data_IF_805396827417
#
_entry.id   IF_805396827417
#
_cell.length_a   1.000
_cell.length_b   1.000
_cell.length_c   1.000
_cell.angle_alpha   90.00
_cell.angle_beta   90.00
_cell.angle_gamma   90.00
#
_symmetry.space_group_name_H-M   'P 1'
#
loop_
_entity.id
_entity.type
_entity.pdbx_description
1 polymer ?
#
# COMPACT_ATOMS: atom_id res chain seq x y z
N UNK A 1 10.44 -22.43 -6.31
CA UNK A 1 11.71 -23.12 -6.22
C UNK A 1 12.81 -21.88 -5.96
N UNK A 2 12.34 -20.46 -6.48
CA UNK A 2 12.93 -18.84 -6.54
C UNK A 2 13.28 -18.82 -5.69
N UNK A 3 11.59 -18.51 -4.40
CA UNK A 3 11.85 -18.17 -2.93
C UNK A 3 12.67 -19.07 -1.91
N UNK A 4 12.92 -20.13 -2.09
CA UNK A 4 13.52 -20.99 -1.09
C UNK A 4 15.18 -20.33 -1.72
N UNK A 5 15.14 -20.16 -2.62
CA UNK A 5 17.11 -19.63 -2.96
C UNK A 5 17.40 -18.60 -2.80
N UNK A 6 16.23 -17.49 -3.04
CA UNK A 6 16.65 -15.90 -2.22
C UNK A 6 16.41 -15.74 -0.63
N UNK A 7 15.67 -16.45 -0.08
CA UNK A 7 15.97 -16.31 1.90
C UNK A 7 17.33 -17.59 1.90
N UNK A 8 17.72 -18.32 1.44
CA UNK A 8 18.96 -18.94 1.42
C UNK A 8 19.76 -18.17 1.47
N UNK A 9 19.62 -17.22 0.33
CA UNK A 9 20.74 -16.11 -0.20
C UNK A 9 21.10 -14.95 0.88
N UNK A 10 19.86 -14.79 1.39
CA UNK A 10 19.73 -13.84 2.27
C UNK A 10 20.80 -14.54 3.74
N UNK A 11 20.12 -15.21 4.08
CA UNK A 11 20.51 -16.17 5.36
C UNK A 11 22.02 -16.35 5.14
N UNK A 12 22.47 -17.17 3.99
CA UNK A 12 24.08 -17.26 3.86
C UNK A 12 24.75 -15.79 3.43
N UNK A 13 24.08 -14.62 3.37
CA UNK A 13 24.86 -13.51 3.11
C UNK A 13 25.07 -12.81 5.08
N UNK A 14 24.26 -13.02 5.56
CA UNK A 14 23.76 -12.92 7.28
C UNK A 14 24.68 -13.18 7.85
N UNK A 15 25.12 -15.09 8.11
CA UNK A 15 25.61 -15.19 8.16
C UNK A 15 27.41 -15.76 7.99
N UNK A 16 27.45 -14.95 6.84
CA UNK A 16 29.01 -14.50 5.82
C UNK A 16 29.41 -13.25 7.06
N UNK A 17 28.02 -11.89 6.92
CA UNK A 17 28.31 -10.95 7.45
C UNK A 17 29.03 -11.27 9.10
N UNK A 18 28.50 -11.45 9.73
CA UNK A 18 28.60 -12.06 11.05
C UNK A 18 29.85 -12.72 11.32
N UNK A 19 30.30 -14.01 10.35
CA UNK A 19 31.23 -14.42 10.33
C UNK A 19 32.59 -13.62 10.02
N UNK A 20 32.92 -12.81 9.33
CA UNK A 20 33.64 -11.50 8.85
C UNK A 20 33.94 -10.49 9.76
N UNK A 21 32.28 -10.29 10.45
CA UNK A 21 32.89 -9.40 11.92
C UNK A 21 34.10 -10.22 13.05
N UNK A 22 33.05 -11.29 12.79
CA UNK A 22 34.26 -12.24 14.28
C UNK A 22 35.43 -12.61 13.48
N UNK A 23 35.94 -12.98 13.00
CA UNK A 23 37.37 -12.67 11.94
C UNK A 23 37.99 -11.07 12.06
N UNK A 24 37.24 -10.11 11.68
CA UNK A 24 37.75 -9.07 11.76
C UNK A 24 37.88 -8.50 13.34
N UNK A 25 37.39 -9.19 14.47
CA UNK A 25 37.38 -8.53 16.02
C UNK A 25 39.25 -9.72 16.53
N UNK A 26 38.61 -10.82 16.14
CA UNK A 26 39.89 -11.71 16.64
C UNK A 26 41.04 -11.46 15.64
N UNK A 27 41.37 -10.83 14.85
CA UNK A 27 42.55 -10.05 13.94
C UNK A 27 42.70 -8.95 14.85
N UNK A 28 41.88 -8.08 14.87
CA UNK A 28 42.23 -6.91 15.45
C UNK A 28 42.89 -7.01 17.20
N UNK A 29 42.37 -8.19 18.18
CA UNK A 29 42.65 -8.39 19.38
C UNK A 29 44.14 -9.22 19.18
N UNK A 30 44.16 -9.91 18.58
CA UNK A 30 45.24 -10.47 18.19
C UNK A 30 46.95 -9.73 17.91
N UNK A 31 46.47 -8.29 17.35
CA UNK A 31 47.72 -7.17 17.08
C UNK A 31 47.89 -6.32 18.11
N UNK A 32 48.24 -6.05 19.50
CA UNK A 32 48.15 -5.13 19.97
C UNK A 32 48.59 -3.63 19.32
N UNK A 33 50.02 -3.93 18.60
CA UNK A 33 50.70 -2.87 18.20
C UNK A 33 49.85 -2.56 17.76
N UNK A 34 49.15 -2.23 16.88
CA UNK A 34 48.44 -1.76 15.61
C UNK A 34 47.13 -1.69 15.86
N UNK A 35 46.54 -1.73 16.89
CA UNK A 35 45.55 -2.08 17.61
C UNK A 35 44.12 -0.74 17.33
N UNK A 36 44.70 0.25 17.15
CA UNK A 36 44.03 1.43 17.18
C UNK A 36 43.80 2.04 15.33
N UNK A 37 44.69 1.40 14.79
CA UNK A 37 44.62 1.56 12.72
C UNK A 37 43.39 0.23 12.53
N UNK A 38 43.61 -0.77 13.11
CA UNK A 38 42.60 -2.05 13.13
C UNK A 38 40.74 -1.21 13.22
N UNK A 39 40.88 -0.46 14.51
CA UNK A 39 39.28 -0.05 14.81
C UNK A 39 39.40 0.83 13.51
N UNK A 40 39.59 1.62 13.24
CA UNK A 40 39.52 2.81 12.53
C UNK A 40 39.27 1.86 11.22
N UNK A 41 39.91 1.45 10.64
CA UNK A 41 39.51 0.58 9.29
C UNK A 41 38.40 -0.05 9.44
N UNK A 42 38.06 -0.78 10.63
CA UNK A 42 36.50 -1.65 10.67
C UNK A 42 35.58 -0.56 11.13
N UNK A 43 35.66 0.04 11.49
CA UNK A 43 34.92 1.58 11.33
C UNK A 43 34.16 1.58 10.01
N UNK A 44 35.24 2.46 9.07
CA UNK A 44 35.52 2.56 8.47
C UNK A 44 34.85 2.26 7.40
N UNK A 45 34.94 0.13 7.49
CA UNK A 45 34.09 -0.65 6.56
C UNK A 45 33.22 -0.65 6.77
N UNK A 46 32.64 -0.63 8.38
CA UNK A 46 31.06 -0.65 8.32
C UNK A 46 30.40 0.93 7.73
N UNK A 47 31.26 1.80 7.81
CA UNK A 47 30.44 3.31 6.93
C UNK A 47 30.27 2.81 5.59
N UNK A 48 30.74 2.26 5.20
CA UNK A 48 31.45 1.99 3.63
C UNK A 48 29.77 0.76 3.81
N UNK A 49 29.54 -0.16 4.52
CA UNK A 49 28.74 -1.41 4.28
C UNK A 49 27.39 -0.38 4.95
N UNK A 50 27.10 0.18 5.35
CA UNK A 50 25.94 0.71 5.74
C UNK A 50 25.64 2.18 4.58
N UNK A 51 26.86 2.89 3.84
CA UNK A 51 26.21 3.32 2.40
C UNK A 51 25.36 2.40 1.18
N UNK A 52 26.05 1.03 1.64
CA UNK A 52 26.10 0.20 0.48
C UNK A 52 24.47 -0.10 0.90
N UNK A 53 24.34 -0.36 2.04
CA UNK A 53 22.59 -0.94 2.57
C UNK A 53 21.99 0.25 1.94
N UNK A 54 22.16 1.37 2.04
CA UNK A 54 20.51 2.38 1.48
C UNK A 54 21.16 2.76 -0.01
N UNK A 55 21.94 2.54 -0.61
CA UNK A 55 22.10 3.14 -1.97
C UNK A 55 22.03 2.07 -2.75
N UNK A 56 23.25 1.41 -3.19
CA UNK A 56 23.26 0.55 -4.25
C UNK A 56 24.87 -0.24 -4.02
N UNK A 57 25.27 -1.40 -4.79
CA UNK A 57 26.30 -2.02 -4.67
C UNK A 57 27.20 -1.41 -5.53
N UNK A 58 26.91 -0.54 -6.72
CA UNK A 58 27.84 0.37 -7.41
C UNK A 58 28.55 1.36 -6.34
N UNK A 59 27.77 2.14 -5.26
CA UNK A 59 28.52 3.33 -4.54
C UNK A 59 29.03 2.94 -3.66
N UNK A 60 28.87 1.40 -2.95
CA UNK A 60 29.66 0.54 -1.65
C UNK A 60 31.20 0.46 -2.31
N UNK A 61 31.32 -0.59 -3.80
CA UNK A 61 32.23 -0.60 -4.61
C UNK A 61 33.28 0.47 -5.01
N UNK A 62 32.60 1.76 -5.44
CA UNK A 62 34.02 3.00 -5.70
C UNK A 62 33.62 3.66 -4.42
N UNK A 63 33.16 3.28 -3.22
CA UNK A 63 33.73 3.50 -2.22
C UNK A 63 35.17 2.72 -1.52
N UNK A 64 34.98 1.18 -1.99
CA UNK A 64 35.71 0.20 -1.75
C UNK A 64 36.89 0.95 -2.20
N UNK A 65 36.49 1.44 -3.65
CA UNK A 65 38.24 1.41 -4.01
C UNK A 65 38.81 2.94 -4.10
N UNK A 66 38.05 3.84 -3.68
CA UNK A 66 38.38 4.99 -3.20
C UNK A 66 39.19 4.55 -1.95
N UNK A 67 38.75 4.15 -0.83
CA UNK A 67 39.47 3.26 0.35
C UNK A 67 40.99 2.48 -0.14
N UNK A 68 40.64 1.40 -0.65
CA UNK A 68 41.88 0.57 -1.05
C UNK A 68 42.89 2.08 -1.72
N UNK A 69 42.84 3.06 -2.46
CA UNK A 69 43.56 3.74 -3.12
C UNK A 69 44.35 4.12 -1.98
N UNK A 70 43.59 5.60 -1.04
CA UNK A 70 43.81 6.01 -0.28
C UNK A 70 44.88 5.09 0.79
N UNK A 71 44.58 4.08 1.21
CA UNK A 71 45.13 3.03 2.33
C UNK A 71 46.38 2.65 1.46
N UNK A 72 46.47 2.33 0.22
CA UNK A 72 47.56 1.73 -0.35
C UNK A 72 48.75 2.98 -0.65
N UNK A 73 48.17 4.35 -0.70
CA UNK A 73 49.01 5.38 -0.89
C UNK A 73 50.19 5.88 0.50
N UNK A 74 49.06 5.45 1.52
CA UNK A 74 49.45 5.57 2.73
C UNK A 74 50.93 4.57 3.21
N UNK A 75 50.63 3.28 3.02
CA UNK A 75 51.13 1.96 3.11
C UNK A 75 52.38 2.65 2.02
N UNK A 76 52.51 2.93 0.84
CA UNK A 76 53.75 3.10 -0.16
C UNK A 76 54.13 4.05 0.71
N UNK A 77 53.84 5.22 1.42
CA UNK A 77 54.70 6.37 2.14
C UNK A 77 55.66 5.92 3.50
N UNK A 78 54.75 4.90 3.90
CA UNK A 78 55.53 4.10 5.42
C UNK A 78 56.46 3.84 4.33
N UNK A 79 56.25 2.57 3.61
CA UNK A 79 57.56 1.91 3.14
C UNK A 79 58.48 1.99 2.46
N UNK A 80 58.16 3.21 1.85
CA UNK A 80 59.02 3.77 1.07
C UNK A 80 60.01 4.54 1.61
N UNK A 81 59.14 5.44 2.58
CA UNK A 81 60.16 6.64 2.82
C UNK A 81 60.09 7.01 4.47
N UNK A 82 59.55 5.84 5.08
CA UNK A 82 60.22 5.84 6.63
C UNK A 82 60.57 4.34 6.62
N UNK A 83 60.62 3.32 5.94
CA UNK A 83 61.64 2.30 5.57
C UNK A 83 60.71 1.30 6.69
N UNK A 84 59.30 1.13 6.76
CA UNK A 84 58.38 0.25 7.22
C UNK A 84 58.45 -1.17 6.71
N UNK A 85 58.44 -2.14 6.78
CA UNK A 85 58.30 -3.79 6.54
C UNK A 85 56.58 -3.71 6.16
N UNK A 86 56.42 -4.05 5.11
CA UNK A 86 54.62 -4.48 4.96
C UNK A 86 54.62 -5.74 5.16
N UNK A 87 53.75 -5.38 6.72
CA UNK A 87 53.03 -6.75 7.27
C UNK A 87 52.03 -7.16 6.82
N UNK A 88 51.68 -8.47 7.05
CA UNK A 88 49.93 -9.27 6.81
C UNK A 88 49.53 -8.51 6.62
N UNK A 89 48.86 -7.38 7.25
CA UNK A 89 47.74 -6.74 7.84
C UNK A 89 47.54 -5.97 6.80
N UNK A 90 48.31 -5.58 6.25
CA UNK A 90 47.84 -4.72 5.18
C UNK A 90 47.29 -5.38 3.69
N UNK A 91 46.87 -6.66 3.78
CA UNK A 91 46.64 -7.48 2.84
C UNK A 91 44.94 -8.22 3.35
N UNK A 92 44.97 -8.04 4.71
CA UNK A 92 43.73 -8.46 5.52
C UNK A 92 43.05 -7.23 5.39
N UNK A 93 42.95 -6.21 5.42
CA UNK A 93 42.01 -4.87 5.26
C UNK A 93 41.70 -5.01 3.80
N UNK A 94 42.61 -4.85 2.97
CA UNK A 94 42.35 -4.89 1.03
C UNK A 94 40.94 -6.16 1.10
N UNK A 95 40.97 -7.29 1.72
CA UNK A 95 40.06 -8.40 0.93
C UNK A 95 38.81 -8.19 1.87
N UNK A 96 39.12 -7.83 3.26
CA UNK A 96 37.80 -7.85 4.00
C UNK A 96 37.07 -6.62 4.15
N UNK A 97 37.55 -5.26 3.12
CA UNK A 97 36.36 -4.10 3.43
C UNK A 97 35.29 -4.58 1.78
N UNK A 98 35.72 -5.10 0.65
CA UNK A 98 35.09 -5.64 -0.07
C UNK A 98 34.03 -7.02 0.28
N UNK A 99 34.89 -7.36 1.23
CA UNK A 99 33.51 -9.18 1.24
C UNK A 99 32.57 -8.51 2.18
N UNK A 100 32.46 -7.36 3.32
CA UNK A 100 31.58 -6.79 3.70
C UNK A 100 30.73 -6.28 2.91
N UNK A 101 31.08 -5.34 1.90
CA UNK A 101 30.68 -4.73 0.98
C UNK A 101 29.45 -5.73 -0.34
N UNK A 102 30.39 -6.98 -0.69
CA UNK A 102 29.48 -8.17 -0.94
C UNK A 102 28.22 -8.85 -0.06
N UNK A 103 28.80 -8.85 1.14
CA UNK A 103 27.81 -9.44 2.22
C UNK A 103 26.80 -8.71 2.24
N UNK A 104 27.11 -7.43 2.42
CA UNK A 104 26.05 -6.60 2.74
C UNK A 104 25.06 -6.18 1.53
N UNK A 105 25.43 -6.28 0.47
CA UNK A 105 24.73 -6.74 -0.60
C UNK A 105 23.92 -7.66 -1.17
N UNK A 106 24.56 -8.63 -0.97
CA UNK A 106 23.78 -9.89 -0.83
C UNK A 106 22.27 -9.74 0.35
N UNK A 107 22.71 -8.89 1.44
CA UNK A 107 21.73 -9.29 2.05
C UNK A 107 20.47 -8.00 1.74
N UNK A 108 20.85 -6.88 1.15
CA UNK A 108 20.17 -6.13 0.59
C UNK A 108 19.02 -6.50 -0.75
N UNK A 109 19.51 -7.59 -1.65
CA UNK A 109 19.50 -8.00 -2.24
C UNK A 109 17.78 -9.00 -2.07
N UNK A 110 18.13 -9.85 -0.76
CA UNK A 110 16.57 -10.57 -0.33
C UNK A 110 15.78 -9.52 0.12
N UNK A 111 16.30 -8.31 0.79
CA UNK A 111 15.24 -7.59 1.67
C UNK A 111 14.62 -6.87 0.38
N UNK A 112 15.15 -6.24 -0.28
CA UNK A 112 14.28 -5.87 -1.49
C UNK A 112 13.42 -6.43 -2.27
N UNK A 113 13.81 -7.62 -2.64
CA UNK A 113 12.70 -8.61 -3.36
C UNK A 113 11.79 -8.89 -2.17
N UNK A 114 11.69 -9.07 -1.04
CA UNK A 114 11.04 -9.91 0.06
C UNK A 114 9.99 -8.51 0.01
N UNK A 115 10.29 -6.77 0.34
CA UNK A 115 9.74 -5.72 0.31
C UNK A 115 8.98 -5.85 -0.84
N UNK A 116 9.30 -5.96 -2.47
CA UNK A 116 8.62 -5.87 -3.53
C UNK A 116 7.36 -6.71 -3.37
N UNK A 117 7.58 -8.14 -3.43
CA UNK A 117 6.58 -8.97 -3.15
C UNK A 117 5.10 -8.86 -2.04
N UNK A 118 5.83 -8.02 -0.56
CA UNK A 118 5.02 -7.85 0.15
C UNK A 118 3.98 -6.55 -0.74
N UNK A 119 4.50 -5.75 -0.99
CA UNK A 119 3.88 -5.33 -1.87
C UNK A 119 2.62 -5.46 -2.74
N UNK A 120 3.54 -6.35 -3.99
CA UNK A 120 2.45 -6.82 -4.63
C UNK A 120 1.36 -7.27 -3.88
N UNK A 121 1.55 -8.04 -3.00
CA UNK A 121 0.89 -8.66 -2.30
C UNK A 121 -0.16 -8.09 -1.57
N UNK A 122 -0.07 -7.17 -1.18
CA UNK A 122 -0.93 -6.27 -0.58
C UNK A 122 -1.74 -5.41 -1.68
N UNK A 123 -1.59 -4.79 -2.86
CA UNK A 123 -1.75 -4.69 -3.67
C UNK A 123 -2.66 -5.84 -4.71
N UNK A 124 -2.32 -6.86 -4.66
CA UNK A 124 -3.13 -8.09 -5.19
C UNK A 124 -4.53 -8.30 -4.03
N UNK A 125 -4.19 -8.20 -2.96
CA UNK A 125 -5.29 -8.39 -1.81
C UNK A 125 -6.61 -7.53 -1.78
N UNK A 126 -6.00 -6.16 -1.88
CA UNK A 126 -6.95 -5.36 -1.90
C UNK A 126 -7.13 -5.27 -3.23
N UNK A 127 -7.14 -5.48 -4.65
CA UNK A 127 -7.57 -5.62 -5.97
C UNK A 127 -8.89 -7.07 -5.76
N UNK A 128 -8.44 -8.11 -5.27
CA UNK A 128 -8.95 -9.48 -4.89
C UNK A 128 -10.29 -9.27 -3.65
N UNK A 129 -9.58 -8.21 -2.88
CA UNK A 129 -11.14 -8.11 -2.14
C UNK A 129 -12.47 -7.71 -2.45
N UNK A 130 -13.45 -8.76 -2.39
CA UNK A 130 -14.91 -8.40 -2.67
C UNK A 130 -15.16 -7.58 -2.14
N UNK A 131 -14.99 -7.12 -0.35
CA UNK A 131 -15.44 -6.23 0.59
C UNK A 131 -14.80 -5.43 0.56
N UNK A 132 -15.34 -4.06 1.21
CA UNK A 132 -14.71 -3.31 1.91
C UNK A 132 -14.66 -3.26 3.54
N UNK A 133 -12.88 -3.59 4.18
CA UNK A 133 -12.45 -3.88 5.53
C UNK A 133 -13.31 -2.89 6.73
N UNK A 134 -13.87 -1.73 5.88
CA UNK A 134 -14.15 -0.96 6.96
C UNK A 134 -15.77 -0.81 7.26
N UNK A 135 -16.27 -1.01 5.94
CA UNK A 135 -17.60 -1.07 5.66
C UNK A 135 -18.20 -2.36 5.74
N UNK A 136 -17.69 -3.38 5.70
CA UNK A 136 -18.20 -4.43 5.18
C UNK A 136 -19.42 -4.47 4.23
N UNK A 137 -19.24 -3.45 3.15
CA UNK A 137 -19.79 -3.49 2.31
C UNK A 137 -19.30 -4.11 0.92
N UNK A 138 -19.79 -4.29 -0.27
CA UNK A 138 -19.37 -5.23 -1.01
C UNK A 138 -18.47 -4.52 -2.24
N UNK A 139 -17.47 -4.12 -2.77
CA UNK A 139 -16.97 -3.28 -3.46
C UNK A 139 -17.17 -2.96 -4.68
N UNK A 140 -16.62 -1.80 -5.78
CA UNK A 140 -16.82 -1.72 -7.04
C UNK A 140 -16.77 -3.40 -8.01
N UNK A 141 -15.50 -3.94 -7.83
CA UNK A 141 -15.33 -5.12 -8.20
C UNK A 141 -16.38 -6.39 -7.80
N UNK A 142 -16.70 -6.24 -7.09
CA UNK A 142 -18.39 -7.18 -6.83
C UNK A 142 -19.32 -6.61 -7.40
N UNK A 143 -19.17 -5.23 -7.29
CA UNK A 143 -20.72 -5.19 -8.29
C UNK A 143 -20.64 -5.14 -9.36
N UNK A 144 -19.19 -4.91 -10.18
CA UNK A 144 -19.27 -5.64 -11.86
C UNK A 144 -19.45 -6.90 -12.29
N UNK A 145 -19.19 -8.05 -10.89
CA UNK A 145 -19.73 -9.41 -11.24
C UNK A 145 -21.14 -9.60 -11.37
N UNK A 146 -21.63 -9.05 -10.31
CA UNK A 146 -23.03 -9.29 -9.58
C UNK A 146 -23.74 -8.55 -10.66
N UNK A 147 -23.68 -7.66 -11.14
CA UNK A 147 -24.91 -6.48 -12.18
C UNK A 147 -24.30 -7.08 -13.60
N UNK A 148 -23.33 -7.54 -13.62
CA UNK A 148 -23.42 -8.77 -14.96
C UNK A 148 -23.96 -9.50 -15.28
N UNK A 149 -24.35 -10.54 -14.34
CA UNK A 149 -25.73 -11.47 -14.10
C UNK A 149 -27.15 -10.86 -14.13
N UNK A 150 -27.33 -9.77 -13.00
CA UNK A 150 -28.12 -9.46 -13.12
C UNK A 150 -28.95 -8.51 -14.51
N UNK A 151 -27.86 -7.82 -14.98
CA UNK A 151 -28.33 -7.78 -16.61
C UNK A 151 -28.46 -8.53 -17.26
N UNK A 152 -27.95 -9.37 -17.61
CA UNK A 152 -28.29 -10.84 -18.12
C UNK A 152 -29.25 -11.59 -17.50
N UNK A 153 -29.77 -11.45 -16.13
CA UNK A 153 -31.19 -11.66 -15.85
C UNK A 153 -32.56 -10.89 -16.46
N UNK A 154 -32.29 -9.44 -16.46
CA UNK A 154 -33.12 -8.67 -16.83
C UNK A 154 -33.54 -8.54 -17.95
N UNK A 155 -32.47 -9.11 -19.27
CA UNK A 155 -32.81 -9.18 -20.62
C UNK A 155 -34.07 -10.30 -20.61
N UNK A 156 -33.41 -11.63 -19.92
CA UNK A 156 -33.94 -13.07 -19.85
C UNK A 156 -35.56 -12.94 -19.58
N UNK A 157 -35.71 -11.93 -18.34
CA UNK A 157 -37.16 -12.58 -17.25
C UNK A 157 -37.85 -11.64 -17.71
N UNK A 158 -36.87 -10.09 -18.46
CA UNK A 158 -37.77 -9.10 -18.51
C UNK A 158 -38.10 -8.03 -16.97
N UNK A 159 -36.93 -8.40 -15.75
CA UNK A 159 -36.98 -7.67 -14.73
C UNK A 159 -36.96 -6.53 -14.65
N UNK A 160 -37.13 -5.73 -14.51
CA UNK A 160 -37.01 -4.30 -14.39
C UNK A 160 -35.52 -3.73 -13.17
N UNK A 161 -34.75 -3.13 -13.92
CA UNK A 161 -33.19 -3.02 -12.82
C UNK A 161 -32.93 -1.47 -12.00
N UNK A 162 -33.07 -1.05 -11.40
CA UNK A 162 -32.57 0.21 -11.13
C UNK A 162 -31.37 0.25 -10.48
N UNK A 163 -30.50 1.01 -11.24
CA UNK A 163 -29.09 1.38 -10.50
C UNK A 163 -29.32 2.56 -9.43
N UNK A 164 -29.25 2.69 -7.89
CA UNK A 164 -29.36 4.30 -7.32
C UNK A 164 -27.94 4.43 -7.13
N UNK A 165 -27.19 5.87 -7.28
CA UNK A 165 -26.27 6.32 -6.54
C UNK A 165 -26.91 7.17 -6.11
N UNK A 166 -25.67 6.78 -4.84
CA UNK A 166 -25.97 7.89 -3.79
C UNK A 166 -24.56 8.90 -3.38
N UNK A 167 -23.74 9.89 -2.74
CA UNK A 167 -22.83 10.56 -2.93
C UNK A 167 -23.31 11.49 -1.78
N UNK A 168 -22.42 12.23 -0.65
CA UNK A 168 -22.56 13.16 0.14
C UNK A 168 -22.41 14.36 -0.90
N UNK A 169 -23.21 15.46 -0.50
CA UNK A 169 -22.86 16.99 -0.57
C UNK A 169 -21.81 17.01 0.02
N UNK A 170 -20.93 18.43 -0.87
CA UNK A 170 -19.64 18.97 0.01
C UNK A 170 -18.62 18.08 0.66
N UNK A 171 -18.53 16.66 0.14
CA UNK A 171 -17.58 15.86 1.11
C UNK A 171 -16.19 16.23 1.84
N UNK A 172 -15.25 17.22 0.67
CA UNK A 172 -14.38 17.41 0.98
C UNK A 172 -14.19 18.95 2.10
N UNK A 173 -15.38 19.40 1.68
CA UNK A 173 -15.68 20.74 2.68
C UNK A 173 -15.81 19.60 4.46
N UNK A 174 -16.37 18.54 3.95
CA UNK A 174 -16.78 18.15 5.43
C UNK A 174 -15.67 17.60 6.13
N UNK A 175 -14.84 16.87 5.14
CA UNK A 175 -13.81 16.03 5.49
C UNK A 175 -12.75 16.87 6.17
N UNK A 176 -12.45 18.42 5.94
CA UNK A 176 -11.62 19.45 6.29
C UNK A 176 -12.17 19.82 7.58
N UNK A 177 -13.25 19.61 8.01
CA UNK A 177 -14.22 20.55 9.57
C UNK A 177 -13.68 19.19 10.48
N UNK A 178 -14.19 18.05 10.18
CA UNK A 178 -14.39 16.83 10.87
C UNK A 178 -12.65 15.86 10.90
N UNK A 179 -12.29 16.11 10.18
CA UNK A 179 -11.02 15.16 9.84
C UNK A 179 -11.32 13.94 9.80
N UNK A 180 -10.63 13.19 9.47
CA UNK A 180 -10.59 11.73 8.52
C UNK A 180 -11.25 10.08 9.59
N UNK A 181 -10.84 10.51 10.61
CA UNK A 181 -11.48 9.29 11.73
C UNK A 181 -12.66 9.59 12.12
N UNK A 182 -13.76 10.33 12.57
CA UNK A 182 -14.76 10.86 12.28
C UNK A 182 -15.48 10.74 11.32
N UNK A 183 -14.72 11.06 9.91
CA UNK A 183 -15.91 11.15 8.60
C UNK A 183 -15.38 9.21 8.08
N UNK A 184 -14.54 8.49 8.72
CA UNK A 184 -14.79 6.88 8.38
C UNK A 184 -15.78 6.46 9.38
N UNK A 185 -16.14 6.75 10.70
CA UNK A 185 -17.61 6.66 11.25
C UNK A 185 -18.54 7.21 10.73
N UNK A 186 -18.96 8.43 10.15
CA UNK A 186 -19.78 8.44 9.48
C UNK A 186 -20.15 7.62 8.16
N UNK A 187 -19.21 7.28 7.43
CA UNK A 187 -19.33 6.39 6.22
C UNK A 187 -19.51 4.82 7.05
N UNK A 188 -19.14 4.28 8.19
CA UNK A 188 -19.75 2.89 8.25
C UNK A 188 -21.16 3.19 8.78
N UNK A 189 -21.47 4.66 9.89
CA UNK A 189 -23.13 4.23 10.36
C UNK A 189 -23.51 5.00 8.98
N UNK A 190 -23.45 5.20 7.80
CA UNK A 190 -24.64 5.55 6.55
C UNK A 190 -24.25 4.26 6.07
N UNK A 191 -23.46 3.95 6.15
CA UNK A 191 -23.23 2.01 5.45
C UNK A 191 -24.03 1.11 6.00
N UNK A 192 -24.24 1.23 7.20
CA UNK A 192 -24.83 0.24 8.04
C UNK A 192 -26.69 0.37 8.27
N UNK A 193 -26.87 2.02 7.66
CA UNK A 193 -27.99 2.39 7.32
C UNK A 193 -28.55 2.62 6.25
N UNK A 194 -27.76 2.41 5.25
CA UNK A 194 -28.20 1.58 3.83
C UNK A 194 -28.66 -0.06 3.99
N UNK A 195 -27.50 -0.31 4.54
CA UNK A 195 -28.08 -2.13 4.71
C UNK A 195 -29.10 -2.45 5.35
N UNK A 196 -29.71 -1.81 6.40
CA UNK A 196 -30.84 -1.93 7.13
C UNK A 196 -32.29 -1.24 6.55
N UNK A 197 -31.87 -0.54 5.64
CA UNK A 197 -33.26 0.04 4.34
C UNK A 197 -33.30 -0.76 3.25
N UNK A 198 -32.77 -1.86 3.19
CA UNK A 198 -33.01 -2.84 1.81
C UNK A 198 -33.64 -4.14 2.19
N UNK A 199 -34.30 -4.84 1.04
CA UNK A 199 -34.75 -5.78 1.31
C UNK A 199 -33.48 -7.35 0.72
N UNK A 200 -33.78 -8.46 1.50
CA UNK A 200 -32.65 -9.52 1.43
C UNK A 200 -32.27 -9.26 -0.26
N UNK A 201 -33.01 -9.02 -1.35
CA UNK A 201 -32.57 -9.07 -2.52
C UNK A 201 -32.13 -7.85 -2.71
N UNK A 202 -31.81 -6.71 -2.52
CA UNK A 202 -31.39 -5.71 -3.00
C UNK A 202 -29.84 -6.07 -2.34
N UNK A 203 -28.72 -4.85 -3.02
CA UNK A 203 -27.47 -4.95 -2.95
C UNK A 203 -26.77 -3.48 -2.88
N UNK A 204 -26.20 -3.72 -1.53
CA UNK A 204 -25.48 -2.22 -1.24
C UNK A 204 -24.00 -2.29 -1.76
N UNK A 205 -23.14 -1.39 -2.39
CA UNK A 205 -21.79 -1.37 -2.73
C UNK A 205 -21.42 0.05 -2.33
N UNK A 206 -20.17 -0.35 -2.09
CA UNK A 206 -19.16 0.85 -2.20
C UNK A 206 -18.33 0.91 -3.58
N UNK A 207 -19.38 1.77 -4.26
CA UNK A 207 -18.10 2.31 -5.22
C UNK A 207 -17.32 2.96 -5.67
N UNK A 208 -17.23 4.18 -4.38
CA UNK A 208 -15.31 4.63 -4.59
C UNK A 208 -15.02 4.90 -3.04
N UNK A 209 -14.38 5.33 -2.69
CA UNK A 209 -14.05 5.20 -1.24
C UNK A 209 -13.21 6.66 -0.07
N UNK A 210 -12.48 6.86 -1.79
CA UNK A 210 -12.12 8.64 -0.88
C UNK A 210 -13.02 9.82 -1.02
N UNK A 211 -14.05 9.40 -2.24
CA UNK A 211 -15.21 10.17 -2.11
C UNK A 211 -16.34 9.08 -1.81
N UNK A 212 -16.79 8.98 -0.92
CA UNK A 212 -17.93 7.92 -0.62
C UNK A 212 -19.60 8.02 -1.76
N UNK A 213 -19.42 7.03 -2.57
CA UNK A 213 -20.47 6.61 -3.41
C UNK A 213 -20.94 5.12 -3.21
N UNK A 214 -21.96 5.37 -2.82
CA UNK A 214 -22.82 4.00 -2.84
C UNK A 214 -23.37 3.35 -3.89
N UNK A 215 -23.31 2.08 -4.58
CA UNK A 215 -24.57 1.81 -5.07
C UNK A 215 -25.50 0.56 -4.69
N UNK A 216 -26.77 1.13 -5.16
CA UNK A 216 -27.74 -0.08 -4.83
C UNK A 216 -28.76 -0.33 -5.90
N UNK A 217 -28.26 -1.51 -5.81
CA UNK A 217 -28.98 -2.20 -7.33
C UNK A 217 -30.21 -2.71 -6.57
N UNK A 218 -31.59 -1.96 -7.29
CA UNK A 218 -32.99 -2.35 -6.90
C UNK A 218 -33.93 -3.30 -8.20
N UNK A 219 -34.29 -4.04 -7.43
CA UNK A 219 -35.19 -4.87 -8.51
C UNK A 219 -36.54 -4.27 -8.72
N UNK A 220 -37.06 -3.09 -9.40
CA UNK A 220 -38.20 -2.73 -9.16
C UNK A 220 -38.23 -1.74 -10.41
N UNK A 221 -39.62 -1.10 -10.56
CA UNK A 221 -39.77 0.19 -11.35
C UNK A 221 -39.31 1.37 -10.89
N UNK A 222 -39.65 2.76 -11.72
CA UNK A 222 -39.04 3.88 -11.23
C UNK A 222 -39.58 4.15 -10.26
N UNK A 223 -41.36 4.05 -10.12
CA UNK A 223 -42.35 4.44 -9.05
C UNK A 223 -41.85 3.49 -7.48
N UNK A 224 -41.19 2.37 -7.78
CA UNK A 224 -40.35 1.68 -6.52
C UNK A 224 -39.51 2.38 -6.49
N UNK A 225 -38.52 2.79 -7.23
CA UNK A 225 -37.11 3.40 -6.77
C UNK A 225 -37.19 4.45 -5.90
N UNK A 226 -38.44 5.74 -6.26
CA UNK A 226 -38.72 6.47 -5.49
C UNK A 226 -38.99 6.33 -4.64
N UNK A 227 -40.13 5.52 -3.95
CA UNK A 227 -40.24 4.57 -2.76
C UNK A 227 -39.40 4.95 -1.96
N UNK A 228 -38.43 4.52 -2.05
CA UNK A 228 -36.98 4.01 -1.70
C UNK A 228 -35.91 4.91 -1.56
N UNK A 229 -35.40 5.91 -2.74
CA UNK A 229 -35.53 7.08 -2.78
C UNK A 229 -35.92 8.02 -1.72
N UNK A 230 -37.24 8.37 -0.84
CA UNK A 230 -37.71 9.16 -0.60
C UNK A 230 -37.75 8.42 0.88
N UNK A 231 -37.79 7.46 1.26
CA UNK A 231 -37.31 6.16 1.91
C UNK A 231 -36.24 6.40 2.80
N UNK A 232 -34.84 6.53 2.18
CA UNK A 232 -33.83 7.29 2.50
C UNK A 232 -33.36 8.57 2.96
N UNK A 233 -33.77 9.53 2.18
CA UNK A 233 -34.02 10.83 2.21
C UNK A 233 -34.38 10.79 3.63
N UNK A 234 -35.72 10.36 4.11
CA UNK A 234 -36.20 10.51 5.39
C UNK A 234 -35.39 10.16 6.88
N UNK A 235 -34.76 8.86 6.22
CA UNK A 235 -33.98 8.22 7.65
C UNK A 235 -32.50 9.00 7.67
N UNK A 236 -32.05 10.24 6.79
CA UNK A 236 -31.16 10.82 6.91
C UNK A 236 -31.57 12.41 7.28
N UNK A 237 -32.31 12.55 7.19
CA UNK A 237 -32.82 13.89 8.09
C UNK A 237 -33.59 13.71 9.47
N UNK A 238 -33.68 12.58 9.50
CA UNK A 238 -33.87 11.96 10.89
C UNK A 238 -32.87 11.89 11.49
N UNK A 239 -31.65 11.31 11.55
CA UNK A 239 -30.49 11.05 11.85
C UNK A 239 -29.63 12.54 12.19
N UNK A 240 -29.60 13.45 10.74
CA UNK A 240 -29.16 14.40 10.75
C UNK A 240 -29.71 15.61 12.01
N UNK A 241 -31.12 14.89 12.68
CA UNK A 241 -31.33 16.14 13.86
C UNK A 241 -31.12 15.43 15.19
N UNK A 242 -30.58 14.01 14.98
CA UNK A 242 -30.16 13.70 16.74
C UNK A 242 -28.92 12.97 16.51
N UNK A 243 -28.47 12.58 15.83
CA UNK A 243 -26.90 11.61 16.01
C UNK A 243 -25.55 12.42 15.39
N UNK A 244 -26.14 12.66 14.05
CA UNK A 244 -24.76 13.61 13.43
C UNK A 244 -25.15 15.22 13.95
N UNK A 245 -26.02 15.78 14.29
CA UNK A 245 -25.39 16.71 14.71
C UNK A 245 -25.19 17.29 15.57
N UNK A 246 -25.25 15.96 16.79
CA UNK A 246 -24.42 16.03 18.29
C UNK A 246 -23.03 15.19 18.01
N UNK A 247 -22.96 14.14 17.03
CA UNK A 247 -21.91 13.12 16.86
C UNK A 247 -20.63 13.66 16.31
N UNK A 248 -20.87 14.72 15.20
CA UNK A 248 -19.98 15.04 13.95
C UNK A 248 -20.44 16.82 13.63
N UNK A 249 -21.28 16.89 14.41
CA UNK A 249 -21.80 18.86 13.84
C UNK A 249 -21.65 19.32 12.54
N UNK A 250 -21.93 18.10 12.03
CA UNK A 250 -22.29 18.30 10.16
C UNK A 250 -23.75 17.93 10.26
N UNK A 251 -24.63 18.58 9.08
CA UNK A 251 -25.19 18.25 8.32
C UNK A 251 -25.13 17.55 7.19
N UNK A 252 -25.28 16.18 6.95
CA UNK A 252 -24.90 15.31 6.12
C UNK A 252 -26.17 15.36 4.38
N UNK A 253 -25.92 16.25 3.87
CA UNK A 253 -26.71 15.95 2.48
C UNK A 253 -26.91 15.10 1.71
N UNK A 254 -27.40 13.92 0.83
CA UNK A 254 -27.68 12.94 0.08
C UNK A 254 -27.97 13.23 -1.21
N UNK A 255 -26.77 13.17 -2.27
CA UNK A 255 -27.62 13.55 -4.07
C UNK A 255 -27.68 11.90 -4.11
N UNK A 256 -28.73 11.61 -4.54
CA UNK A 256 -29.35 10.50 -5.13
C UNK A 256 -29.17 10.78 -6.82
N UNK A 257 -28.53 9.54 -7.08
CA UNK A 257 -29.31 9.73 -8.61
C UNK A 257 -29.47 8.36 -9.06
N UNK A 258 -30.29 7.78 -10.17
CA UNK A 258 -31.49 6.67 -10.41
C UNK A 258 -30.88 6.60 -12.25
N UNK A 259 -30.93 5.06 -11.97
CA UNK A 259 -31.00 4.92 -13.77
C UNK A 259 -31.19 3.78 -13.72
N UNK A 260 -32.99 3.71 -14.53
CA UNK A 260 -33.14 1.90 -15.11
C UNK A 260 -32.77 1.20 -16.15
N UNK A 261 -32.57 0.39 -15.90
CA UNK A 261 -31.65 -0.07 -17.08
C UNK A 261 -32.32 -0.32 -18.33
N UNK A 262 -31.40 -0.20 -19.55
CA UNK A 262 -31.84 -0.32 -20.85
C UNK A 262 -30.80 -1.16 -21.29
N UNK A 263 -30.92 -2.45 -21.63
CA UNK A 263 -29.95 -2.90 -22.72
C UNK A 263 -30.11 -2.37 -24.20
N UNK A 264 -30.63 -0.94 -24.78
CA UNK A 264 -29.55 -0.16 -25.53
C UNK A 264 -29.01 0.48 -25.75
N UNK A 265 -28.67 1.00 -24.30
CA UNK A 265 -28.33 2.38 -23.67
C UNK A 265 -27.38 2.05 -22.73
N UNK A 266 -26.92 0.74 -22.00
CA UNK A 266 -26.25 0.10 -20.88
C UNK A 266 -25.53 -0.99 -21.67
N UNK A 267 -24.42 -0.97 -22.05
CA UNK A 267 -23.07 -2.24 -22.63
C UNK A 267 -22.37 -3.19 -21.83
N UNK A 268 -22.32 -2.05 -20.43
CA UNK A 268 -21.30 -2.47 -19.42
C UNK A 268 -21.72 -2.24 -18.23
N UNK A 269 -21.23 -2.74 -17.15
CA UNK A 269 -21.98 -2.27 -15.69
C UNK A 269 -20.50 -1.26 -14.99
N UNK A 270 -19.89 -0.43 -16.10
CA UNK A 270 -19.34 0.97 -15.55
C UNK A 270 -20.57 1.95 -16.47
N UNK A 271 -21.17 1.61 -17.03
CA UNK A 271 -21.60 2.18 -18.49
C UNK A 271 -23.14 2.69 -17.35
N UNK A 272 -23.29 2.04 -16.66
CA UNK A 272 -24.47 1.71 -16.16
C UNK A 272 -24.75 2.79 -14.76
N UNK A 273 -23.00 2.51 -14.21
CA UNK A 273 -22.89 3.62 -13.06
C UNK A 273 -22.25 4.70 -13.48
N UNK A 274 -22.09 5.25 -14.99
CA UNK A 274 -21.85 6.63 -15.42
C UNK A 274 -23.24 7.11 -15.44
N UNK A 275 -24.12 6.29 -16.07
CA UNK A 275 -25.57 6.94 -16.19
C UNK A 275 -26.38 7.56 -15.04
N UNK A 276 -26.13 6.50 -14.56
CA UNK A 276 -27.06 6.89 -12.66
C UNK A 276 -25.97 7.87 -11.67
N UNK A 277 -24.81 8.19 -12.33
CA UNK A 277 -24.14 9.31 -11.62
C UNK A 277 -24.43 10.93 -12.05
N UNK A 278 -24.13 10.66 -13.64
CA UNK A 278 -25.08 11.65 -14.62
C UNK A 278 -26.41 12.30 -13.48
N UNK A 279 -27.35 11.69 -13.29
CA UNK A 279 -28.29 11.97 -12.55
C UNK A 279 -28.05 13.05 -11.44
N UNK A 280 -27.11 12.22 -10.59
CA UNK A 280 -26.64 13.46 -9.14
C UNK A 280 -26.60 14.57 -9.48
N UNK A 281 -26.21 14.99 -10.86
CA UNK A 281 -26.13 16.43 -11.33
C UNK A 281 -27.52 17.17 -11.33
N UNK A 282 -28.34 16.48 -11.66
CA UNK A 282 -29.96 16.78 -11.73
C UNK A 282 -30.43 16.99 -10.42
N UNK A 283 -29.65 16.58 -9.24
CA UNK A 283 -30.73 16.27 -8.14
C UNK A 283 -29.81 17.89 -7.42
N UNK A 284 -30.96 18.79 -7.41
CA UNK A 284 -30.74 19.99 -6.35
C UNK A 284 -30.68 20.49 -5.33
#
# INVERSE_FOLDING_TARGET
MRRWQSSMVSDGAFLLLILSCFISIVFTAGNPNLYLQNIIFLNLAFLIAIVTYFTNVTTGLILNILFIFGYGTFTLYQTVVVGGLIGTQNYFWLIMTPLFTIATWLLTLGNRQLQQENEQLHKMNESLATVDAKTSLKNTFSFQTDVTVFMALSVRYHIPIILLVMSVKYWDEIKRIIGEEQLMEAVQDLSKMGQSSIRTNDSLYLLNKDNPMWGMLLFTDRPGAMIVIDRLRKRVDERNRDEFADKYRVELIFKIGYYEYDPQQVANPLEFIALAKKQLEFDV
#
